data_IF_706260923920
#
_entry.id   IF_706260923920
#
_cell.length_a   1.000
_cell.length_b   1.000
_cell.length_c   1.000
_cell.angle_alpha   90.00
_cell.angle_beta   90.00
_cell.angle_gamma   90.00
#
_symmetry.space_group_name_H-M   'P 1'
#
loop_
_entity.id
_entity.type
_entity.pdbx_description
1 polymer ?
#
# COMPACT_ATOMS: atom_id res chain seq x y z
N UNK A 1 -3.91 14.09 6.31
CA UNK A 1 -3.89 14.62 5.44
C UNK A 1 -5.83 15.31 5.38
N UNK A 2 -5.74 16.62 5.83
CA UNK A 2 -6.93 17.12 5.62
C UNK A 2 -7.77 17.40 4.14
N UNK A 3 -8.83 16.82 4.25
CA UNK A 3 -9.46 16.91 2.49
C UNK A 3 -11.01 17.30 2.74
N UNK A 4 -11.66 18.52 2.08
CA UNK A 4 -12.82 18.48 1.91
C UNK A 4 -13.90 17.25 1.83
N UNK A 5 -14.80 17.49 2.25
CA UNK A 5 -15.88 16.30 2.00
C UNK A 5 -16.49 16.15 0.44
N UNK A 6 -16.44 17.51 0.00
CA UNK A 6 -17.30 17.09 -1.22
C UNK A 6 -16.36 16.59 -2.62
N UNK A 7 -14.67 16.75 -1.90
CA UNK A 7 -14.34 15.81 -2.63
C UNK A 7 -14.64 13.90 -3.22
N UNK A 8 -15.46 13.63 -1.89
CA UNK A 8 -16.33 12.27 -2.20
C UNK A 8 -17.64 12.29 -2.73
N UNK A 9 -17.68 12.86 -3.93
CA UNK A 9 -19.01 12.89 -4.18
C UNK A 9 -19.53 11.58 -4.19
N UNK A 10 -21.10 11.27 -4.13
CA UNK A 10 -21.56 9.65 -4.72
C UNK A 10 -21.36 9.01 -3.24
N UNK A 11 -20.83 9.48 -1.99
CA UNK A 11 -21.25 8.87 -0.87
C UNK A 11 -21.86 9.25 -0.15
N UNK A 12 -23.14 9.16 0.56
CA UNK A 12 -23.85 9.91 1.02
C UNK A 12 -23.31 9.80 2.60
N UNK A 13 -22.10 9.23 3.30
CA UNK A 13 -22.04 9.13 4.74
C UNK A 13 -20.55 8.55 4.60
N UNK A 14 -20.11 9.70 5.21
CA UNK A 14 -17.94 9.30 5.56
C UNK A 14 -18.21 8.80 7.22
N UNK A 15 -17.29 7.48 7.17
CA UNK A 15 -17.26 6.77 8.52
C UNK A 15 -15.61 6.80 8.79
N UNK A 16 -15.41 6.80 9.87
CA UNK A 16 -14.16 6.45 10.24
C UNK A 16 -13.76 4.75 9.70
N UNK A 17 -12.06 4.91 9.64
CA UNK A 17 -11.97 3.78 8.61
C UNK A 17 -12.26 3.60 7.22
N UNK A 18 -13.31 4.07 6.50
CA UNK A 18 -13.39 3.65 5.15
C UNK A 18 -12.42 4.31 3.88
N UNK A 19 -12.32 2.99 3.26
CA UNK A 19 -10.82 3.20 2.33
C UNK A 19 -11.40 3.96 1.10
N UNK A 20 -10.74 4.23 0.24
CA UNK A 20 -11.26 5.18 -0.82
C UNK A 20 -9.81 5.00 -1.84
N UNK A 21 -9.96 5.15 -2.96
CA UNK A 21 -8.85 5.12 -4.18
C UNK A 21 -8.21 6.76 -4.43
N UNK A 22 -7.75 7.42 -3.73
CA UNK A 22 -7.07 8.76 -4.03
C UNK A 22 -6.67 8.81 -5.61
N UNK A 23 -7.12 9.52 -6.66
CA UNK A 23 -6.25 10.08 -7.95
C UNK A 23 -5.49 10.95 -6.98
N UNK A 24 -3.75 10.82 -7.39
CA UNK A 24 -2.78 11.76 -7.45
C UNK A 24 -1.70 12.08 -8.19
N UNK A 25 -0.70 12.89 -8.20
CA UNK A 25 -0.03 12.80 -9.34
C UNK A 25 0.64 11.51 -9.55
N UNK A 26 0.73 10.87 -8.69
CA UNK A 26 1.65 9.27 -8.60
C UNK A 26 0.91 8.22 -9.00
N UNK A 27 0.09 8.00 -9.40
CA UNK A 27 -1.66 7.39 -9.62
C UNK A 27 -1.98 6.94 -8.15
N UNK A 28 -2.76 6.07 -8.34
CA UNK A 28 -3.85 5.77 -7.59
C UNK A 28 -3.74 5.19 -6.03
N UNK A 29 -3.74 6.25 -5.15
CA UNK A 29 -3.40 5.35 -3.54
C UNK A 29 -4.15 5.28 -2.61
N UNK A 30 -4.00 4.17 -2.11
CA UNK A 30 -5.18 3.62 -1.49
C UNK A 30 -5.07 4.88 0.27
N UNK A 31 -6.36 5.54 -0.07
CA UNK A 31 -6.25 6.07 1.31
C UNK A 31 -7.71 5.89 2.58
N UNK A 32 -7.43 5.46 3.88
CA UNK A 32 -8.09 5.93 4.93
C UNK A 32 -8.56 6.43 5.41
N UNK A 33 -9.73 7.13 6.26
CA UNK A 33 -10.53 8.08 6.84
C UNK A 33 -9.64 7.59 8.07
N UNK A 34 -9.14 8.89 8.97
CA UNK A 34 -8.98 9.03 10.16
C UNK A 34 -9.72 9.94 11.04
N UNK A 35 -10.33 10.33 10.36
CA UNK A 35 -11.57 11.48 11.26
C UNK A 35 -12.37 12.35 10.52
N UNK A 36 -13.46 12.67 11.11
CA UNK A 36 -14.74 13.06 9.83
C UNK A 36 -15.50 14.31 11.11
N UNK A 37 -14.86 15.70 10.43
CA UNK A 37 -15.39 16.39 11.06
C UNK A 37 -16.87 16.83 9.87
N UNK A 38 -17.13 18.28 10.22
CA UNK A 38 -18.18 18.60 9.71
C UNK A 38 -18.65 19.13 8.10
N UNK A 39 -17.56 20.06 8.16
CA UNK A 39 -17.02 19.84 6.56
C UNK A 39 -16.17 19.90 5.76
N UNK A 40 -14.54 18.87 6.36
CA UNK A 40 -13.82 18.35 6.31
C UNK A 40 -13.25 16.53 6.64
N UNK A 41 -12.88 15.88 6.17
CA UNK A 41 -12.38 14.69 6.82
C UNK A 41 -10.74 14.35 6.85
N UNK A 42 -10.10 13.85 7.61
CA UNK A 42 -8.58 13.53 7.48
C UNK A 42 -8.53 12.27 7.04
N UNK A 43 -7.27 12.05 5.89
CA UNK A 43 -7.47 10.75 5.55
C UNK A 43 -5.94 10.40 5.83
N UNK A 44 -5.58 9.41 5.44
CA UNK A 44 -4.18 8.62 6.46
C UNK A 44 -4.28 7.76 4.56
N UNK A 45 -2.77 8.43 3.74
CA UNK A 45 -2.28 6.96 2.97
C UNK A 45 -1.39 6.12 3.16
N UNK A 46 -1.04 6.15 4.88
CA UNK A 46 0.28 5.55 4.69
C UNK A 46 -0.16 4.35 4.92
N UNK A 47 0.75 2.88 4.28
CA UNK A 47 0.41 1.64 4.33
C UNK A 47 -0.14 1.35 5.58
N UNK A 48 -0.91 0.46 6.29
CA UNK A 48 -1.23 -0.16 7.25
C UNK A 48 -0.31 -0.63 8.64
N UNK A 49 1.14 -0.60 7.93
CA UNK A 49 2.14 -1.18 9.16
C UNK A 49 3.02 0.24 8.87
N UNK A 50 2.73 1.26 8.33
CA UNK A 50 3.82 2.16 7.98
C UNK A 50 3.32 3.01 10.08
N UNK A 51 4.45 3.78 10.89
CA UNK A 51 4.90 4.14 11.93
C UNK A 51 4.79 2.73 13.08
N UNK A 52 4.44 1.58 12.49
CA UNK A 52 4.38 0.46 13.75
C UNK A 52 6.13 -0.02 13.71
N UNK A 53 6.11 -0.14 14.90
CA UNK A 53 7.13 -0.99 14.83
C UNK A 53 7.54 -3.00 14.63
N UNK A 54 7.81 -3.64 13.47
CA UNK A 54 7.57 -4.39 13.49
C UNK A 54 8.67 -5.78 14.09
N UNK A 55 8.61 -6.17 14.69
CA UNK A 55 9.13 -7.21 15.23
C UNK A 55 9.44 -8.61 14.50
N UNK A 56 10.47 -9.09 14.03
CA UNK A 56 10.62 -10.73 13.34
C UNK A 56 11.46 -11.21 13.92
N UNK A 57 11.31 -12.43 14.27
CA UNK A 57 12.42 -13.42 14.53
C UNK A 57 12.46 -13.95 13.42
N UNK A 58 13.95 -13.44 12.33
CA UNK A 58 13.88 -14.16 11.94
C UNK A 58 15.24 -15.41 11.42
N UNK A 59 14.97 -16.61 10.98
CA UNK A 59 15.94 -17.74 10.62
C UNK A 59 16.39 -17.56 8.86
N UNK A 60 17.85 -17.81 8.83
CA UNK A 60 18.45 -18.15 7.62
C UNK A 60 18.31 -19.36 7.14
N UNK A 61 17.68 -19.84 6.39
CA UNK A 61 17.22 -21.70 5.61
C UNK A 61 18.38 -21.57 4.56
N UNK A 62 18.10 -20.91 3.86
CA UNK A 62 19.44 -21.42 2.83
C UNK A 62 19.76 -20.15 1.90
N UNK A 63 21.69 -20.06 1.74
CA UNK A 63 22.02 -19.13 0.85
C UNK A 63 22.48 -19.73 -0.55
N UNK A 64 22.18 -19.29 -1.51
CA UNK A 64 22.47 -19.60 -2.93
C UNK A 64 23.22 -18.33 -3.63
N UNK A 65 23.66 -18.70 -4.32
CA UNK A 65 24.27 -17.45 -5.87
C UNK A 65 22.68 -17.74 -6.38
N UNK A 66 22.48 -16.20 -6.81
CA UNK A 66 21.39 -16.15 -8.14
C UNK A 66 21.70 -16.24 -9.56
N UNK A 67 20.87 -16.72 -10.39
CA UNK A 67 21.10 -16.92 -11.59
C UNK A 67 21.31 -15.62 -12.13
N UNK A 68 21.93 -15.82 -13.71
CA UNK A 68 21.58 -14.38 -14.40
C UNK A 68 20.37 -13.40 -14.65
N UNK A 69 19.22 -14.43 -14.87
CA UNK A 69 17.75 -13.91 -15.47
C UNK A 69 17.79 -13.58 -13.32
N UNK A 70 17.78 -14.12 -12.42
CA UNK A 70 17.28 -13.42 -11.39
C UNK A 70 17.83 -11.72 -10.94
N UNK A 71 19.60 -12.17 -11.55
CA UNK A 71 20.20 -10.69 -11.10
C UNK A 71 19.36 -9.41 -12.18
N UNK A 72 19.19 -10.26 -13.60
CA UNK A 72 18.72 -8.86 -14.32
C UNK A 72 17.07 -8.49 -13.85
N UNK A 73 16.23 -9.83 -13.12
CA UNK A 73 14.77 -9.53 -12.83
C UNK A 73 14.99 -8.48 -11.44
N UNK A 74 15.69 -8.64 -11.06
CA UNK A 74 15.94 -8.22 -9.19
C UNK A 74 14.87 -8.97 -8.19
N UNK A 75 14.60 -10.06 -8.44
CA UNK A 75 13.65 -11.38 -7.42
C UNK A 75 14.29 -12.65 -7.77
N UNK A 76 13.82 -13.31 -6.63
CA UNK A 76 13.46 -14.86 -6.84
C UNK A 76 12.84 -15.26 -8.29
N UNK A 77 12.77 -16.47 -8.99
CA UNK A 77 12.49 -17.07 -9.41
C UNK A 77 12.37 -18.36 -8.78
N UNK A 78 10.75 -19.05 -8.94
CA UNK A 78 10.51 -20.14 -8.37
C UNK A 78 10.87 -21.23 -9.32
N UNK A 79 10.31 -22.57 -8.62
CA UNK A 79 10.11 -23.52 -9.67
C UNK A 79 9.08 -23.73 -10.93
N UNK A 80 7.81 -22.36 -10.71
CA UNK A 80 7.33 -22.62 -11.44
C UNK A 80 6.61 -21.15 -11.94
N UNK A 81 7.43 -20.35 -11.93
CA UNK A 81 7.50 -18.70 -12.63
C UNK A 81 8.41 -19.06 -13.79
N UNK A 82 7.34 -19.01 -14.52
CA UNK A 82 7.20 -18.97 -16.19
C UNK A 82 7.76 -18.19 -17.44
N UNK A 83 9.06 -18.69 -17.51
CA UNK A 83 9.80 -18.49 -18.38
C UNK A 83 9.07 -17.17 -19.49
N UNK A 84 9.44 -15.99 -19.18
CA UNK A 84 8.70 -15.08 -20.51
C UNK A 84 10.02 -14.94 -21.16
N UNK A 85 10.44 -14.97 -22.60
CA UNK A 85 11.72 -14.95 -23.19
C UNK A 85 11.37 -13.09 -23.55
#
# INVERSE_FOLDING_TARGET
KRVPKYVFMGVDELQFGMRFLAETDQGPVPVEITEVEDDHVDVDGNHMKAGKNLIFNVEVVAIRESTQLELAHGHVHGENDHEHD
#
